data_IF_530155683718
#
_entry.id   IF_530155683718
#
_cell.length_a   1.000
_cell.length_b   1.000
_cell.length_c   1.000
_cell.angle_alpha   90.00
_cell.angle_beta   90.00
_cell.angle_gamma   90.00
#
_symmetry.space_group_name_H-M   'P 1'
#
loop_
_entity.id
_entity.type
_entity.pdbx_description
1 polymer ?
#
# COMPACT_ATOMS: atom_id res chain seq x y z
N UNK A 1 8.07 -0.61 -26.71
CA UNK A 1 9.22 0.02 -26.86
C UNK A 1 10.70 -0.21 -26.34
N UNK A 2 11.42 0.01 -26.88
CA UNK A 2 12.62 -0.17 -26.46
C UNK A 2 13.16 0.14 -24.84
N UNK A 3 13.92 -0.62 -24.51
CA UNK A 3 14.50 -0.29 -23.51
C UNK A 3 14.69 0.52 -22.48
N UNK A 4 15.27 1.62 -23.97
CA UNK A 4 16.07 3.24 -23.38
C UNK A 4 14.96 4.24 -23.07
N UNK A 5 13.26 4.12 -24.11
CA UNK A 5 12.61 4.92 -23.63
C UNK A 5 12.00 4.71 -22.77
N UNK A 6 11.67 3.60 -21.67
CA UNK A 6 11.07 2.95 -20.75
C UNK A 6 11.62 3.58 -19.79
N UNK A 7 12.90 3.64 -20.00
CA UNK A 7 13.88 4.27 -19.03
C UNK A 7 14.37 5.65 -19.02
N UNK A 8 14.05 6.20 -19.81
CA UNK A 8 13.67 7.47 -19.67
C UNK A 8 12.98 8.16 -19.20
N UNK A 9 11.21 7.43 -18.99
CA UNK A 9 9.79 7.78 -18.35
C UNK A 9 10.38 7.38 -17.43
N UNK A 10 10.43 6.40 -16.79
CA UNK A 10 10.87 6.60 -15.39
C UNK A 10 11.86 7.09 -14.67
N UNK A 11 13.04 8.06 -15.49
CA UNK A 11 13.97 9.17 -15.12
C UNK A 11 13.16 10.45 -14.92
N UNK A 12 12.11 10.64 -15.69
CA UNK A 12 11.10 11.72 -15.96
C UNK A 12 10.54 11.57 -14.84
N UNK A 13 9.25 10.19 -14.11
CA UNK A 13 8.43 10.07 -13.39
C UNK A 13 9.21 10.38 -11.91
N UNK A 14 10.19 9.69 -11.98
CA UNK A 14 11.27 9.45 -10.74
C UNK A 14 11.68 11.19 -10.10
N UNK A 15 11.91 11.97 -10.75
CA UNK A 15 12.23 13.34 -10.80
C UNK A 15 11.49 14.35 -10.91
N UNK A 16 10.15 14.08 -11.21
CA UNK A 16 8.84 14.45 -10.88
C UNK A 16 8.41 14.34 -9.64
N UNK A 17 7.97 15.43 -8.32
CA UNK A 17 7.74 15.38 -7.08
C UNK A 17 6.71 15.00 -6.91
N UNK A 18 6.25 13.97 -6.07
CA UNK A 18 4.68 13.53 -5.80
C UNK A 18 4.97 13.04 -4.44
N UNK A 19 5.12 13.73 -3.14
CA UNK A 19 4.48 13.03 -2.03
C UNK A 19 3.01 13.14 -1.71
N UNK A 20 2.92 12.33 -0.82
CA UNK A 20 1.19 11.86 -0.80
C UNK A 20 0.50 13.01 -0.33
N UNK A 21 -0.52 13.50 -0.78
CA UNK A 21 -1.24 14.67 -0.62
C UNK A 21 -0.80 16.19 -1.92
N UNK A 22 -0.22 15.66 -2.58
CA UNK A 22 1.13 16.66 -3.60
C UNK A 22 1.38 15.81 -4.95
N UNK A 23 0.67 15.05 -5.65
CA UNK A 23 0.82 14.12 -6.45
C UNK A 23 -0.15 15.08 -8.15
N UNK A 24 -0.37 16.72 -7.90
CA UNK A 24 -0.99 17.09 -9.18
C UNK A 24 -0.02 17.22 -9.90
N UNK A 25 1.49 16.92 -9.92
CA UNK A 25 2.46 17.45 -11.45
C UNK A 25 2.06 15.98 -11.87
N UNK A 26 2.57 14.77 -11.13
CA UNK A 26 2.86 13.30 -11.64
C UNK A 26 1.42 12.89 -12.23
N UNK A 27 0.36 13.79 -11.83
CA UNK A 27 -1.09 13.14 -11.93
C UNK A 27 -1.12 14.31 -13.50
N UNK A 28 -0.95 15.15 -13.77
CA UNK A 28 -1.12 15.79 -15.11
C UNK A 28 -0.47 15.14 -15.90
N UNK A 29 0.89 14.26 -15.82
CA UNK A 29 2.00 13.70 -16.61
C UNK A 29 1.27 12.01 -17.12
N UNK A 30 1.05 11.66 -16.08
CA UNK A 30 0.00 10.54 -16.61
C UNK A 30 -1.25 10.29 -17.11
N UNK A 31 -2.33 11.54 -16.86
CA UNK A 31 -3.32 11.80 -17.81
C UNK A 31 -2.86 11.98 -19.44
N UNK A 32 -1.94 12.68 -19.41
CA UNK A 32 -1.38 12.96 -21.17
C UNK A 32 -1.28 11.90 -21.36
N UNK A 33 -0.12 11.23 -20.71
CA UNK A 33 0.97 9.64 -21.36
C UNK A 33 -0.61 8.74 -21.38
N UNK A 34 -1.79 8.46 -20.86
CA UNK A 34 -2.65 8.19 -21.06
C UNK A 34 -3.93 8.24 -22.20
N UNK A 35 -3.74 9.18 -22.59
CA UNK A 35 -4.37 10.43 -23.37
C UNK A 35 -3.62 9.85 -24.77
N UNK A 36 -2.66 9.92 -25.04
CA UNK A 36 -1.78 9.99 -26.07
C UNK A 36 -1.67 8.28 -25.89
N UNK A 37 -2.53 6.84 -25.48
CA UNK A 37 -2.37 5.84 -25.50
C UNK A 37 -3.86 5.85 -26.59
N UNK A 38 -4.73 6.73 -26.33
CA UNK A 38 -6.09 6.82 -26.87
C UNK A 38 -7.06 5.70 -25.23
N UNK A 39 -7.14 6.48 -24.33
CA UNK A 39 -7.77 6.06 -22.93
C UNK A 39 -8.34 7.67 -23.16
N UNK A 40 -10.01 7.18 -22.44
CA UNK A 40 -10.57 8.30 -21.97
C UNK A 40 -10.22 8.35 -20.48
N UNK A 41 -9.50 9.36 -19.86
CA UNK A 41 -8.74 9.71 -18.87
C UNK A 41 -10.34 10.88 -17.80
N UNK A 42 -10.21 10.25 -16.85
CA UNK A 42 -11.16 11.10 -15.33
C UNK A 42 -9.91 11.12 -14.67
N UNK A 43 -9.80 12.40 -13.81
CA UNK A 43 -9.67 12.34 -12.59
C UNK A 43 -10.80 12.65 -11.20
N UNK A 44 -10.81 11.77 -10.27
CA UNK A 44 -12.19 11.89 -9.43
C UNK A 44 -11.11 13.12 -8.42
N UNK A 45 -12.04 13.19 -6.98
CA UNK A 45 -11.81 14.07 -6.11
C UNK A 45 -11.34 13.32 -4.99
N UNK A 46 -10.71 12.34 -4.91
CA UNK A 46 -10.26 11.72 -3.49
C UNK A 46 -9.52 12.22 -2.85
N UNK A 47 -8.25 13.07 -3.31
CA UNK A 47 -7.93 14.14 -2.65
C UNK A 47 -8.42 15.06 -1.70
N UNK A 48 -9.76 15.67 -1.57
CA UNK A 48 -10.27 16.38 -0.79
C UNK A 48 -10.57 15.02 0.62
N UNK A 49 -10.44 13.99 0.77
CA UNK A 49 -10.69 13.00 1.75
C UNK A 49 -9.67 13.23 2.54
N UNK A 50 -8.23 13.80 1.85
CA UNK A 50 -7.79 13.60 3.07
C UNK A 50 -6.57 15.20 2.99
N UNK A 51 -7.13 15.90 2.42
CA UNK A 51 -6.26 17.29 2.11
C UNK A 51 -6.03 17.39 1.13
N UNK A 52 -5.59 16.35 0.13
CA UNK A 52 -4.78 16.07 -1.00
C UNK A 52 -5.36 17.01 -2.28
N UNK A 53 -4.19 17.20 -3.46
CA UNK A 53 -3.99 18.05 -4.02
C UNK A 53 -4.72 17.99 -5.76
N UNK A 54 -4.91 16.55 -5.95
CA UNK A 54 -5.81 15.53 -7.35
C UNK A 54 -6.47 14.42 -6.43
N UNK A 55 -6.98 14.17 -7.41
CA UNK A 55 -7.58 12.91 -7.22
C UNK A 55 -6.96 11.37 -8.18
N UNK A 56 -7.61 10.44 -7.85
CA UNK A 56 -7.20 9.04 -8.70
C UNK A 56 -6.90 9.81 -10.28
N UNK A 57 -6.39 9.30 -11.02
CA UNK A 57 -6.57 8.90 -12.65
C UNK A 57 -7.08 7.84 -13.18
N UNK A 58 -8.24 7.79 -13.66
CA UNK A 58 -8.91 6.35 -14.23
C UNK A 58 -8.89 6.78 -15.66
N UNK A 59 -8.13 6.34 -16.45
CA UNK A 59 -7.94 5.94 -17.79
C UNK A 59 -8.48 4.55 -18.42
N UNK A 60 -9.40 4.95 -19.20
CA UNK A 60 -10.42 3.53 -19.94
C UNK A 60 -10.81 4.04 -21.42
N UNK A 61 -10.22 2.37 -21.62
CA UNK A 61 -10.42 2.11 -23.44
C UNK A 61 -11.25 0.87 -23.24
N UNK A 62 -12.08 1.26 -24.22
CA UNK A 62 -13.13 0.62 -24.85
C UNK A 62 -12.18 -0.89 -25.49
N UNK A 63 -12.84 -1.68 -25.54
CA UNK A 63 -12.12 -3.48 -26.44
C UNK A 63 -12.60 -3.60 -27.39
N UNK A 64 -12.97 -4.85 -28.31
CA UNK A 64 -13.69 -5.42 -28.97
C UNK A 64 -14.06 -6.56 -28.54
N UNK A 65 -13.24 -7.62 -27.52
CA UNK A 65 -13.76 -8.27 -26.61
C UNK A 65 -14.55 -8.66 -25.42
N UNK A 66 -15.28 -8.95 -25.10
CA UNK A 66 -16.06 -9.02 -23.80
C UNK A 66 -14.57 -9.26 -22.83
N UNK A 67 -15.51 -8.48 -21.59
CA UNK A 67 -14.60 -8.76 -20.28
C UNK A 67 -14.04 -7.34 -20.09
N UNK A 68 -13.56 -7.38 -18.88
CA UNK A 68 -12.65 -5.68 -18.57
C UNK A 68 -11.40 -6.25 -17.51
N UNK A 69 -10.39 -5.76 -17.30
CA UNK A 69 -9.14 -6.15 -16.81
C UNK A 69 -8.81 -4.75 -16.26
N UNK A 70 -8.48 -4.89 -14.88
CA UNK A 70 -7.95 -3.65 -14.19
C UNK A 70 -6.51 -3.60 -13.57
N UNK A 71 -5.36 -2.27 -14.25
CA UNK A 71 -4.16 -2.46 -13.91
C UNK A 71 -4.12 -1.18 -12.96
N UNK A 72 -3.57 -1.46 -12.11
CA UNK A 72 -3.23 -0.23 -10.81
C UNK A 72 -1.79 -0.53 -10.35
N UNK A 73 -1.45 0.96 -9.72
CA UNK A 73 -0.34 1.59 -9.56
C UNK A 73 -0.87 2.88 -8.62
N UNK A 74 0.65 3.20 -7.41
CA UNK A 74 0.06 4.52 -7.10
C UNK A 74 0.81 5.31 -7.56
N UNK A 75 0.97 6.70 -7.40
CA UNK A 75 1.56 7.59 -7.92
C UNK A 75 2.27 8.17 -6.78
N UNK A 76 2.04 8.57 -5.74
CA UNK A 76 2.89 9.17 -4.55
C UNK A 76 3.76 8.21 -3.92
N UNK A 77 4.15 8.68 -2.99
CA UNK A 77 5.62 8.40 -2.83
C UNK A 77 5.86 8.79 -1.17
N UNK A 78 6.37 8.31 -0.22
CA UNK A 78 6.19 9.03 0.80
C UNK A 78 7.24 10.33 1.13
N UNK A 79 7.55 11.01 2.50
CA UNK A 79 8.05 12.46 2.36
C UNK A 79 9.72 12.68 1.93
N UNK A 80 10.11 11.45 2.14
CA UNK A 80 12.38 11.30 1.87
C UNK A 80 12.38 11.06 0.73
N UNK A 81 10.89 10.97 -0.39
CA UNK A 81 11.00 11.16 -2.01
C UNK A 81 10.97 12.10 -2.63
N UNK A 82 11.30 13.67 -1.62
CA UNK A 82 11.47 15.08 -2.46
C UNK A 82 12.77 15.38 -3.16
N UNK A 83 12.93 16.17 -4.22
CA UNK A 83 14.73 16.17 -4.86
C UNK A 83 15.16 14.72 -5.41
N UNK A 84 14.61 13.69 -5.58
CA UNK A 84 15.30 12.75 -6.48
C UNK A 84 16.04 12.66 -7.25
N UNK A 85 17.91 12.97 -7.02
CA UNK A 85 18.68 12.62 -7.87
C UNK A 85 19.29 10.74 -8.05
N UNK A 86 18.88 10.72 -9.67
CA UNK A 86 19.06 9.06 -9.51
C UNK A 86 20.47 8.93 -10.10
N UNK A 87 21.04 7.95 -9.68
CA UNK A 87 22.03 7.18 -9.63
C UNK A 87 21.90 5.77 -10.40
N UNK A 88 22.61 5.19 -11.33
CA UNK A 88 22.98 4.04 -12.02
C UNK A 88 24.19 3.26 -11.86
N UNK A 89 24.34 1.96 -11.04
CA UNK A 89 25.65 1.62 -10.84
C UNK A 89 25.41 0.07 -11.40
N UNK A 90 26.20 -0.29 -12.02
CA UNK A 90 25.69 -1.70 -12.31
C UNK A 90 24.60 -2.19 -12.73
N UNK A 91 23.81 -2.03 -13.58
CA UNK A 91 22.19 -2.56 -13.70
C UNK A 91 21.22 -1.87 -12.56
N UNK A 92 21.96 -1.53 -12.09
CA UNK A 92 21.32 -1.15 -10.80
C UNK A 92 20.66 0.52 -10.47
N UNK A 93 19.35 0.84 -10.18
CA UNK A 93 18.98 2.41 -10.22
C UNK A 93 18.55 2.51 -8.22
N UNK A 94 19.52 3.73 -8.13
CA UNK A 94 19.62 3.95 -6.54
C UNK A 94 19.22 6.01 -6.54
N UNK A 95 18.78 6.57 -5.40
CA UNK A 95 19.30 7.38 -5.36
C UNK A 95 20.68 7.66 -4.64
N UNK A 96 20.72 9.15 -4.78
CA UNK A 96 22.33 9.57 -4.70
C UNK A 96 22.53 9.23 -2.84
N UNK A 97 21.26 8.78 -2.04
CA UNK A 97 21.84 8.38 -0.88
C UNK A 97 21.26 9.87 -0.16
N UNK A 98 20.86 10.44 -0.55
CA UNK A 98 20.22 11.68 0.30
C UNK A 98 18.62 11.64 0.43
N UNK A 99 17.80 10.62 -0.75
CA UNK A 99 16.22 10.59 -0.67
C UNK A 99 15.82 9.14 -0.69
N UNK A 100 15.12 8.52 -1.06
CA UNK A 100 14.49 7.70 -1.45
C UNK A 100 14.53 7.65 -2.58
N UNK A 101 14.78 5.93 -3.20
CA UNK A 101 14.69 6.32 -4.85
C UNK A 101 13.02 6.52 -5.57
N UNK A 102 12.14 6.23 -4.45
CA UNK A 102 10.46 6.38 -5.28
C UNK A 102 10.65 5.14 -6.68
N UNK A 103 11.30 4.39 -6.73
CA UNK A 103 10.89 3.02 -7.23
C UNK A 103 9.54 2.28 -6.48
N UNK A 104 9.28 2.17 -5.60
CA UNK A 104 7.96 2.05 -5.14
C UNK A 104 7.17 3.20 -5.22
N UNK A 105 5.92 3.74 -5.75
CA UNK A 105 5.79 2.70 -7.01
C UNK A 105 5.50 3.25 -8.63
N UNK A 106 6.92 3.91 -8.67
CA UNK A 106 6.89 4.61 -10.11
C UNK A 106 6.95 3.64 -10.89
N UNK A 107 8.07 2.36 -10.73
CA UNK A 107 8.16 1.24 -11.46
C UNK A 107 6.78 0.33 -12.25
N UNK A 108 6.11 0.71 -10.97
CA UNK A 108 4.97 -0.48 -11.31
C UNK A 108 3.80 0.69 -12.64
N UNK A 109 4.06 1.98 -12.20
CA UNK A 109 3.42 3.06 -12.87
C UNK A 109 4.08 3.27 -14.46
N UNK A 110 5.20 3.13 -14.97
CA UNK A 110 6.47 2.77 -15.71
C UNK A 110 5.73 1.36 -16.55
N UNK A 111 6.09 0.14 -16.08
CA UNK A 111 5.54 -1.39 -16.13
C UNK A 111 4.25 -1.37 -16.73
N UNK A 112 3.39 -0.88 -15.98
CA UNK A 112 1.85 -0.45 -16.94
C UNK A 112 1.83 0.07 -17.81
N UNK A 113 2.54 1.28 -18.33
CA UNK A 113 2.49 2.22 -19.62
C UNK A 113 3.07 1.50 -20.58
N UNK A 114 4.64 0.40 -20.34
CA UNK A 114 5.14 0.00 -21.66
C UNK A 114 4.54 -0.85 -21.78
N UNK A 115 3.71 -1.78 -21.29
CA UNK A 115 2.75 -3.11 -21.19
C UNK A 115 1.81 -2.47 -22.57
N UNK A 116 0.98 -1.47 -21.66
CA UNK A 116 0.19 -0.61 -22.64
C UNK A 116 0.59 -0.49 -24.40
N UNK A 117 1.52 0.29 -24.17
CA UNK A 117 2.26 0.63 -25.59
C UNK A 117 2.55 -0.44 -26.20
N UNK A 118 3.23 -2.05 -25.88
CA UNK A 118 3.18 -3.09 -26.63
C UNK A 118 1.44 -3.94 -27.37
N UNK A 119 1.14 -3.71 -26.25
CA UNK A 119 -0.34 -4.84 -26.58
C UNK A 119 -1.11 -3.88 -27.54
N UNK A 120 -1.09 -2.25 -27.44
CA UNK A 120 -1.81 -1.42 -28.27
C UNK A 120 -0.41 -1.32 -29.96
N UNK A 121 -0.01 -1.53 -29.79
CA UNK A 121 1.27 -1.53 -31.29
C UNK A 121 1.11 -2.90 -31.43
N UNK A 122 0.71 -4.25 -31.37
CA UNK A 122 0.61 -5.66 -31.77
C UNK A 122 -1.10 -5.47 -32.17
N UNK A 123 -1.81 -4.38 -32.22
CA UNK A 123 -3.09 -4.66 -32.67
C UNK A 123 -3.77 -5.48 -32.60
N UNK A 124 -3.87 -6.32 -31.43
CA UNK A 124 -4.62 -7.32 -31.41
C UNK A 124 -5.80 -7.21 -30.81
N UNK A 125 -7.22 -7.85 -31.24
CA UNK A 125 -8.63 -7.43 -29.97
C UNK A 125 -8.40 -7.40 -28.61
N UNK A 126 -8.29 -6.55 -28.20
CA UNK A 126 -8.00 -6.24 -26.68
C UNK A 126 -9.67 -6.38 -25.68
N UNK A 127 -10.01 -6.51 -24.21
CA UNK A 127 -11.00 -6.56 -23.61
C UNK A 127 -10.86 -4.86 -23.33
N UNK A 128 -11.87 -4.80 -22.49
CA UNK A 128 -11.75 -3.13 -21.80
C UNK A 128 -10.56 -3.45 -20.93
N UNK A 129 -9.63 -2.25 -21.10
CA UNK A 129 -8.41 -1.58 -20.10
C UNK A 129 -8.95 -1.04 -19.18
N UNK A 130 -8.60 -0.74 -18.52
CA UNK A 130 -9.03 -0.35 -17.20
C UNK A 130 -7.72 -0.13 -16.24
N UNK A 131 -7.06 1.77 -16.34
CA UNK A 131 -5.36 2.17 -15.41
C UNK A 131 -6.25 2.70 -14.53
N UNK A 132 -5.72 2.81 -13.52
CA UNK A 132 -5.60 2.81 -12.42
C UNK A 132 -4.49 3.97 -11.81
N UNK A 133 -4.64 5.20 -11.13
CA UNK A 133 -3.58 5.53 -11.29
C UNK A 133 -3.91 6.46 -9.59
N UNK A 134 -3.44 5.84 -7.88
CA UNK A 134 -3.98 6.07 -6.83
C UNK A 134 -3.24 7.45 -6.37
N UNK A 135 -3.79 8.22 -5.70
CA UNK A 135 -3.02 9.03 -4.35
C UNK A 135 -3.52 8.70 -3.31
N UNK A 136 -2.00 8.97 -2.51
CA UNK A 136 -2.38 9.07 -0.94
C UNK A 136 -2.41 7.70 -0.29
N UNK A 137 -1.70 6.41 -1.49
CA UNK A 137 -1.52 5.33 -0.96
C UNK A 137 -0.80 5.06 0.52
N UNK A 138 0.42 5.77 0.23
CA UNK A 138 1.45 5.39 1.19
C UNK A 138 1.37 6.32 2.64
N UNK A 139 -0.10 6.84 2.77
CA UNK A 139 -0.49 7.62 3.92
C UNK A 139 -1.49 6.80 4.78
N UNK A 140 -1.95 5.96 3.80
CA UNK A 140 -3.74 5.41 4.35
C UNK A 140 -3.86 4.59 3.50
N UNK A 141 -3.79 4.18 1.91
CA UNK A 141 -4.66 4.16 0.89
C UNK A 141 -5.71 4.78 0.78
N UNK A 142 -5.95 6.47 0.94
CA UNK A 142 -6.60 6.96 0.78
C UNK A 142 -7.21 7.17 -0.62
N UNK A 143 -6.77 7.50 -1.97
CA UNK A 143 -6.83 7.00 -2.90
C UNK A 143 -8.07 6.06 -3.23
N UNK A 144 -7.61 4.96 -3.11
CA UNK A 144 -8.48 3.22 -3.38
C UNK A 144 -9.60 3.49 -2.64
N UNK A 145 -9.54 3.94 -0.65
CA UNK A 145 -10.98 3.93 -0.16
C UNK A 145 -11.80 4.96 -0.74
N UNK A 146 -11.12 6.18 -1.29
CA UNK A 146 -12.36 6.80 -2.19
C UNK A 146 -12.94 7.05 -3.53
N UNK A 147 -12.57 5.45 -4.13
CA UNK A 147 -12.40 5.26 -5.24
C UNK A 147 -14.08 4.48 -5.64
N UNK A 148 -14.94 5.36 -6.42
CA UNK A 148 -16.19 4.91 -6.68
C UNK A 148 -15.79 3.64 -7.94
N UNK A 149 -16.07 2.39 -7.37
CA UNK A 149 -16.15 1.21 -7.84
C UNK A 149 -17.15 1.10 -9.20
N UNK A 150 -17.84 2.21 -8.89
CA UNK A 150 -19.48 1.69 -10.25
C UNK A 150 -19.31 2.31 -11.48
N UNK A 151 -17.59 2.53 -11.34
CA UNK A 151 -17.27 3.33 -12.53
C UNK A 151 -16.23 2.45 -13.14
N UNK A 152 -16.12 0.93 -12.70
CA UNK A 152 -14.81 -0.17 -12.82
C UNK A 152 -15.80 -1.10 -13.32
N UNK A 153 -15.63 -1.89 -14.20
CA UNK A 153 -16.36 -3.34 -15.21
C UNK A 153 -15.46 -4.78 -14.61
N UNK A 154 -14.41 -4.33 -14.42
CA UNK A 154 -13.33 -4.88 -13.95
C UNK A 154 -13.46 -5.84 -13.09
N UNK A 155 -13.70 -7.07 -12.59
CA UNK A 155 -13.71 -8.05 -11.78
C UNK A 155 -12.55 -8.82 -11.14
N UNK A 156 -11.49 -8.63 -12.00
CA UNK A 156 -9.98 -8.87 -11.52
C UNK A 156 -8.90 -7.85 -11.91
N UNK A 157 -7.49 -7.65 -11.33
CA UNK A 157 -6.73 -6.48 -11.22
C UNK A 157 -5.34 -6.62 -10.75
N UNK A 158 -4.72 -6.16 -11.61
CA UNK A 158 -3.33 -6.53 -11.32
C UNK A 158 -3.09 -5.36 -10.61
N UNK A 159 -2.59 -5.35 -9.33
CA UNK A 159 -1.51 -3.95 -8.49
C UNK A 159 -0.06 -3.87 -8.72
N UNK A 160 0.42 -3.47 -9.86
CA UNK A 160 2.36 -3.34 -9.77
C UNK A 160 3.09 -2.64 -8.71
N UNK A 161 2.50 -3.19 -7.24
CA UNK A 161 3.08 -2.39 -6.25
C UNK A 161 3.30 -3.81 -5.08
N UNK A 162 4.35 -3.95 -5.46
CA UNK A 162 5.38 -5.17 -4.91
C UNK A 162 6.80 -5.29 -4.93
N UNK A 163 7.89 -4.88 -4.00
CA UNK A 163 8.98 -5.81 -4.03
C UNK A 163 8.95 -6.79 -4.51
N UNK A 164 10.47 -7.00 -4.98
CA UNK A 164 11.04 -8.23 -5.42
C UNK A 164 11.10 -8.96 -6.77
N UNK A 165 12.29 -9.33 -7.19
CA UNK A 165 12.37 -9.88 -8.80
C UNK A 165 10.57 -10.49 -9.31
N UNK A 166 10.86 -9.76 -10.60
CA UNK A 166 9.73 -9.96 -11.69
C UNK A 166 9.52 -11.53 -11.59
N UNK A 167 7.69 -11.85 -11.67
CA UNK A 167 7.58 -13.27 -11.74
C UNK A 167 7.31 -13.19 -9.97
N UNK A 168 7.45 -12.77 -9.18
CA UNK A 168 6.52 -13.03 -7.76
C UNK A 168 4.97 -11.87 -7.84
N UNK A 169 3.98 -12.45 -7.62
CA UNK A 169 2.89 -12.13 -7.29
C UNK A 169 2.48 -12.39 -5.94
N UNK A 170 1.69 -11.30 -5.67
CA UNK A 170 1.11 -11.21 -3.93
C UNK A 170 -0.26 -11.43 -4.19
N UNK A 171 -0.73 -12.75 -3.67
CA UNK A 171 -1.77 -13.23 -3.51
C UNK A 171 -2.54 -13.24 -2.40
N UNK A 172 -2.50 -12.30 -1.23
CA UNK A 172 -2.73 -12.00 -0.46
C UNK A 172 -1.73 -11.50 0.93
N UNK A 173 -2.50 -10.47 1.74
CA UNK A 173 -1.90 -9.28 2.14
C UNK A 173 -2.63 -9.40 3.94
N UNK A 174 -2.27 -8.91 4.78
CA UNK A 174 -2.96 -8.60 6.00
C UNK A 174 -3.45 -7.55 5.96
N UNK A 175 -4.82 -7.45 7.02
CA UNK A 175 -5.07 -6.79 7.50
C UNK A 175 -4.89 -5.56 8.23
N UNK A 176 -5.51 -4.76 8.75
CA UNK A 176 -4.00 -3.41 9.94
C UNK A 176 -5.79 -3.01 10.69
N UNK A 177 -5.39 -2.42 12.11
CA UNK A 177 -5.86 -1.70 13.19
C UNK A 177 -4.92 -0.91 13.70
N UNK A 178 -5.27 0.11 13.46
CA UNK A 178 -4.76 1.14 14.16
C UNK A 178 -5.71 1.27 15.64
N UNK A 179 -4.55 0.93 16.54
CA UNK A 179 -4.96 1.13 18.07
C UNK A 179 -4.30 1.85 19.13
N UNK A 180 -4.78 2.54 19.87
CA UNK A 180 -4.75 4.12 20.60
C UNK A 180 -5.07 3.51 22.01
N UNK A 181 -4.52 4.06 23.18
CA UNK A 181 -5.12 4.36 24.44
C UNK A 181 -4.66 5.73 24.79
N UNK A 182 -5.44 6.77 25.41
CA UNK A 182 -5.30 7.61 26.21
C UNK A 182 -5.58 7.27 27.86
N UNK A 183 -4.88 7.52 28.66
CA UNK A 183 -4.95 7.36 30.54
C UNK A 183 -5.17 8.46 30.71
N UNK A 184 -5.80 8.65 31.65
CA UNK A 184 -6.32 10.19 32.53
C UNK A 184 -6.03 9.64 34.25
N UNK A 185 -4.88 10.09 34.77
CA UNK A 185 -4.93 9.83 36.20
C UNK A 185 -5.03 11.53 36.62
N UNK A 186 -4.15 11.32 37.56
CA UNK A 186 -4.86 12.43 38.98
C UNK A 186 -3.47 12.78 39.56
N UNK A 187 -3.42 14.32 38.97
CA UNK A 187 -2.07 15.30 39.48
C UNK A 187 -1.81 15.11 41.32
N UNK A 188 -0.95 15.12 41.88
CA UNK A 188 -0.62 14.89 43.38
C UNK A 188 0.91 15.53 43.47
N UNK A 189 1.11 15.88 44.82
CA UNK A 189 2.79 16.60 45.38
C UNK A 189 3.80 15.10 45.40
N UNK A 190 4.22 14.18 44.76
CA UNK A 190 5.09 13.22 44.56
C UNK A 190 5.63 12.91 45.96
N UNK A 191 6.70 14.00 46.85
CA UNK A 191 6.81 13.81 48.16
C UNK A 191 5.81 14.21 49.05
N UNK A 192 5.00 14.63 48.96
CA UNK A 192 3.95 14.85 50.62
C UNK A 192 2.88 13.93 50.73
N UNK A 193 2.21 13.97 49.43
CA UNK A 193 0.97 13.09 48.90
C UNK A 193 1.04 12.34 48.21
N UNK A 194 1.46 11.51 47.47
CA UNK A 194 1.59 10.69 46.12
C UNK A 194 0.21 9.50 46.12
N UNK A 195 -0.04 9.06 47.50
CA UNK A 195 -1.43 8.11 47.37
C UNK A 195 -3.04 9.03 46.82
N UNK A 196 -2.71 10.94 46.60
CA UNK A 196 -3.87 10.86 46.65
C UNK A 196 -3.71 11.21 45.05
N UNK A 197 -2.91 11.30 44.32
CA UNK A 197 -2.71 10.69 43.04
C UNK A 197 -3.03 9.70 41.99
N UNK A 198 -3.10 9.60 40.67
CA UNK A 198 -3.46 8.45 40.19
C UNK A 198 -2.24 8.52 38.80
N UNK A 199 -1.04 7.46 38.52
CA UNK A 199 0.19 7.59 38.03
C UNK A 199 -0.54 7.34 36.61
N UNK A 200 -0.77 8.21 35.70
CA UNK A 200 -1.25 7.48 33.79
C UNK A 200 0.17 6.71 33.33
N UNK A 201 1.55 7.51 34.09
CA UNK A 201 2.61 7.06 33.39
C UNK A 201 3.02 5.10 33.62
N UNK A 202 2.84 5.27 35.25
CA UNK A 202 2.45 3.77 35.91
C UNK A 202 1.85 3.01 35.13
N UNK A 203 0.75 3.37 34.89
CA UNK A 203 -0.81 2.58 34.34
C UNK A 203 0.05 2.10 32.95
N UNK A 204 -0.02 2.82 32.15
CA UNK A 204 0.71 2.82 30.78
C UNK A 204 1.75 1.75 30.79
N UNK A 205 2.58 2.10 31.75
CA UNK A 205 3.83 1.27 31.67
C UNK A 205 3.21 -0.41 31.98
N UNK A 206 2.47 -0.51 32.77
CA UNK A 206 1.82 -1.75 33.28
C UNK A 206 0.67 -2.14 32.27
N UNK A 207 -0.11 -1.17 31.51
CA UNK A 207 -0.77 -2.14 30.07
C UNK A 207 0.15 -2.46 29.16
N UNK A 208 1.42 -1.86 28.95
CA UNK A 208 2.19 -2.23 27.78
C UNK A 208 3.09 -3.42 27.99
N UNK A 209 3.47 -3.65 29.58
CA UNK A 209 4.80 -5.17 29.90
C UNK A 209 3.83 -6.42 29.88
N UNK A 210 2.20 -6.36 29.94
CA UNK A 210 1.44 -7.13 30.46
C UNK A 210 0.61 -7.58 28.58
N UNK A 211 0.42 -6.78 27.76
CA UNK A 211 -0.24 -7.07 26.96
C UNK A 211 0.95 -7.69 25.22
N UNK A 212 0.06 -8.80 24.99
CA UNK A 212 0.75 -9.31 24.21
C UNK A 212 1.42 -8.60 22.44
N UNK A 213 2.30 -8.38 22.34
CA UNK A 213 2.75 -7.81 20.90
C UNK A 213 3.93 -8.41 21.14
N UNK A 214 4.53 -8.05 19.68
CA UNK A 214 5.47 -8.34 18.89
C UNK A 214 5.30 -9.53 17.63
N UNK A 215 5.23 -10.88 17.85
CA UNK A 215 4.53 -11.83 17.02
C UNK A 215 3.88 -12.21 17.78
N UNK A 216 2.41 -12.58 17.45
CA UNK A 216 1.49 -13.09 18.08
C UNK A 216 0.94 -14.13 17.62
N UNK A 217 1.56 -14.72 16.30
CA UNK A 217 1.89 -16.24 15.61
C UNK A 217 2.35 -15.98 14.56
N UNK A 218 2.21 -17.35 13.33
CA UNK A 218 2.78 -17.59 12.22
C UNK A 218 2.04 -16.06 11.30
N UNK A 219 0.82 -15.93 11.76
CA UNK A 219 0.17 -14.87 10.24
C UNK A 219 0.00 -13.28 11.33
N UNK A 220 0.25 -13.07 12.28
CA UNK A 220 -0.22 -11.80 13.05
C UNK A 220 0.52 -11.19 13.81
N UNK A 221 0.99 -10.26 14.08
CA UNK A 221 1.83 -8.56 14.73
C UNK A 221 1.03 -8.20 15.52
N UNK A 222 1.60 -7.24 16.25
CA UNK A 222 1.50 -6.09 17.15
C UNK A 222 2.39 -5.36 17.40
N UNK A 223 2.37 -3.98 17.54
CA UNK A 223 3.42 -3.17 18.15
C UNK A 223 2.58 -1.59 18.38
N UNK A 224 3.33 -1.40 19.17
CA UNK A 224 3.16 0.19 19.55
C UNK A 224 4.10 0.68 20.28
N UNK A 225 4.92 1.31 19.14
CA UNK A 225 5.91 1.87 19.37
C UNK A 225 5.84 4.08 20.00
N UNK A 226 4.79 4.35 19.76
CA UNK A 226 4.44 5.87 20.24
C UNK A 226 4.46 5.82 21.41
N UNK A 227 5.01 6.14 22.47
CA UNK A 227 4.41 6.69 23.75
C UNK A 227 5.06 7.93 24.61
N UNK A 228 3.79 8.52 25.01
CA UNK A 228 3.77 9.70 25.41
C UNK A 228 3.40 10.15 26.89
N UNK A 229 3.95 10.63 27.56
CA UNK A 229 3.65 11.30 28.99
C UNK A 229 3.45 12.28 28.62
N UNK A 230 2.41 13.27 29.76
CA UNK A 230 1.84 14.81 30.43
C UNK A 230 2.68 15.38 31.10
N UNK A 231 3.71 14.80 31.45
CA UNK A 231 4.10 15.53 32.72
C UNK A 231 5.56 16.20 32.67
N UNK A 232 5.75 17.39 33.03
CA UNK A 232 6.93 18.08 32.75
C UNK A 232 7.46 18.29 33.93
N UNK A 233 7.31 18.11 35.22
CA UNK A 233 8.02 18.16 36.28
C UNK A 233 7.91 16.75 37.31
N UNK A 234 9.25 16.35 38.00
CA UNK A 234 9.69 15.76 38.32
C UNK A 234 8.76 15.33 39.94
N UNK A 235 8.33 16.33 40.16
CA UNK A 235 7.34 15.82 41.78
C UNK A 235 6.54 16.45 41.48
N UNK A 236 5.84 15.53 40.52
CA UNK A 236 3.95 15.87 39.80
C UNK A 236 4.06 14.28 39.74
N UNK A 237 2.84 13.88 40.08
CA UNK A 237 2.21 12.37 39.80
C UNK A 237 1.72 12.48 38.31
N UNK A 238 2.07 11.88 37.28
CA UNK A 238 1.80 11.72 36.16
C UNK A 238 0.21 11.59 35.87
N UNK A 239 -0.62 12.55 35.28
CA UNK A 239 -1.85 12.81 35.44
C UNK A 239 -2.90 12.82 33.81
N UNK A 240 -1.12 12.08 33.14
CA UNK A 240 -1.41 12.15 31.40
C UNK A 240 -0.77 10.85 30.80
N UNK A 241 -0.54 9.95 30.35
CA UNK A 241 -0.27 8.90 29.42
C UNK A 241 -0.87 8.69 28.14
N UNK A 242 -0.05 8.77 26.65
CA UNK A 242 -0.91 7.58 25.92
C UNK A 242 0.13 6.92 25.04
N UNK A 243 -0.31 5.53 24.31
CA UNK A 243 0.30 5.30 23.92
C UNK A 243 -0.46 4.74 22.18
N UNK A 244 0.28 4.29 21.23
CA UNK A 244 -0.37 4.32 20.07
C UNK A 244 0.40 3.43 19.24
N UNK A 245 0.02 2.27 18.61
CA UNK A 245 0.45 0.94 17.76
C UNK A 245 -0.94 0.56 16.70
N UNK A 246 0.03 -0.31 16.20
CA UNK A 246 -1.46 -1.44 15.30
C UNK A 246 -1.21 -2.53 15.85
N UNK A 247 -2.39 -3.86 14.83
CA UNK A 247 -2.18 -4.60 14.65
C UNK A 247 -2.48 -5.36 13.54
N UNK A 248 -1.95 -6.36 13.07
CA UNK A 248 -1.74 -7.02 11.88
C UNK A 248 -2.19 -8.78 11.70
N UNK A 249 -4.00 -9.18 10.82
CA UNK A 249 -3.20 -10.54 10.76
C UNK A 249 -3.93 -10.58 9.31
N UNK A 250 -3.36 -11.98 9.08
CA UNK A 250 -4.19 -12.32 7.65
C UNK A 250 -5.28 -13.12 8.00
N UNK A 251 -6.32 -12.90 8.96
CA UNK A 251 -6.79 -13.73 9.12
C UNK A 251 -8.06 -12.86 10.10
N UNK A 252 -9.13 -12.24 9.67
CA UNK A 252 -9.90 -11.14 10.08
C UNK A 252 -10.11 -11.60 11.73
N UNK A 253 -11.07 -12.97 11.85
CA UNK A 253 -11.41 -13.26 13.05
C UNK A 253 -10.25 -13.11 14.02
N UNK A 254 -8.89 -13.36 13.72
CA UNK A 254 -8.04 -13.06 14.87
C UNK A 254 -7.48 -11.80 14.68
N UNK A 255 -7.58 -11.05 14.07
CA UNK A 255 -7.57 -9.57 14.34
C UNK A 255 -8.45 -8.89 14.87
N UNK A 256 -9.71 -9.48 14.72
CA UNK A 256 -10.86 -9.13 15.71
C UNK A 256 -10.52 -9.51 16.79
N UNK A 257 -9.85 -10.42 17.22
CA UNK A 257 -10.34 -11.13 18.33
C UNK A 257 -8.87 -10.69 18.94
N UNK A 258 -8.31 -10.34 18.76
CA UNK A 258 -6.64 -9.07 19.00
C UNK A 258 -7.23 -7.65 19.34
N UNK A 259 -8.55 -7.12 18.64
CA UNK A 259 -8.87 -5.95 19.18
C UNK A 259 -9.60 -5.93 20.53
N UNK A 260 -10.12 -6.61 20.31
CA UNK A 260 -10.98 -7.04 21.55
C UNK A 260 -10.56 -7.49 22.85
N UNK A 261 -9.33 -8.79 22.83
CA UNK A 261 -8.68 -8.45 23.89
C UNK A 261 -7.55 -7.00 23.71
N UNK A 262 -6.86 -6.54 23.25
CA UNK A 262 -6.79 -5.07 23.46
C UNK A 262 -7.62 -4.14 24.49
N UNK A 263 -8.73 -4.08 23.90
CA UNK A 263 -9.54 -3.34 25.03
C UNK A 263 -10.21 -3.87 25.98
N UNK A 264 -10.42 -5.09 25.89
CA UNK A 264 -10.50 -5.59 27.48
C UNK A 264 -9.55 -5.73 28.44
N UNK A 265 -8.42 -5.33 28.11
CA UNK A 265 -6.89 -5.81 28.74
C UNK A 265 -6.53 -4.39 29.35
N UNK A 266 -6.91 -3.53 28.25
CA UNK A 266 -6.47 -1.82 28.63
C UNK A 266 -7.51 -1.37 29.98
N UNK A 267 -8.74 -1.45 29.36
CA UNK A 267 -9.75 -1.45 30.53
C UNK A 267 -9.40 -2.21 32.11
N UNK A 268 -8.97 -3.15 31.47
CA UNK A 268 -8.85 -3.98 32.88
C UNK A 268 -7.92 -3.42 33.84
N UNK A 269 -6.75 -3.20 33.28
CA UNK A 269 -5.52 -2.47 33.77
C UNK A 269 -5.81 -0.92 34.42
N UNK A 270 -6.80 0.22 33.56
CA UNK A 270 -6.63 1.05 34.10
C UNK A 270 -7.86 1.20 35.23
N UNK A 271 -8.71 0.20 35.65
CA UNK A 271 -9.90 -0.06 36.66
C UNK A 271 -8.97 -0.61 37.56
N UNK A 272 -8.24 -1.32 37.63
CA UNK A 272 -7.24 -2.14 38.55
C UNK A 272 -6.19 -0.52 39.68
N UNK A 273 -6.30 0.39 38.08
CA UNK A 273 -5.22 1.54 38.98
C UNK A 273 -6.16 2.90 38.97
N UNK A 274 -7.07 2.90 39.17
CA UNK A 274 -8.02 3.71 39.26
C UNK A 274 -7.89 5.12 38.25
N UNK A 275 -7.15 4.76 37.33
CA UNK A 275 -7.06 5.84 35.84
C UNK A 275 -8.31 5.68 35.41
N UNK A 276 -8.71 6.77 34.82
CA UNK A 276 -9.54 7.09 33.55
C UNK A 276 -8.58 6.38 32.07
N UNK A 277 -9.58 6.15 31.13
CA UNK A 277 -9.23 5.35 29.84
C UNK A 277 -10.42 5.66 28.73
N UNK A 278 -9.80 6.01 27.49
CA UNK A 278 -9.68 6.27 26.33
C UNK A 278 -9.62 5.73 25.03
N UNK A 279 -10.40 4.93 24.62
CA UNK A 279 -9.58 3.78 23.43
C UNK A 279 -10.18 4.04 22.32
N UNK A 280 -9.10 4.26 21.34
CA UNK A 280 -10.00 4.52 19.61
C UNK A 280 -9.05 3.34 19.13
N UNK A 281 -10.30 2.86 17.76
CA UNK A 281 -9.65 1.92 17.31
C UNK A 281 -9.86 1.92 15.55
N UNK A 282 -9.13 2.13 14.89
CA UNK A 282 -9.98 2.51 13.07
C UNK A 282 -8.93 1.12 12.67
N UNK A 283 -10.30 0.62 12.02
CA UNK A 283 -9.74 -0.48 10.56
C UNK A 283 -9.66 0.37 9.89
N UNK A 284 -8.14 0.15 9.68
CA UNK A 284 -7.96 0.64 8.41
C UNK A 284 -7.54 -0.52 6.79
N UNK A 285 -7.41 -1.36 7.09
CA UNK A 285 -7.70 -2.36 5.95
C UNK A 285 -7.92 -4.03 6.59
N UNK A 286 -9.00 -4.46 5.84
CA UNK A 286 -8.89 -6.10 5.44
C UNK A 286 -8.12 -6.24 4.79
N UNK A 287 -7.82 -8.30 5.80
CA UNK A 287 -6.98 -8.84 4.86
C UNK A 287 -7.65 -9.52 3.54
N UNK A 288 -6.72 -9.87 2.53
CA UNK A 288 -7.21 -10.43 1.58
C UNK A 288 -6.66 -11.41 1.49
N UNK A 289 -7.08 -12.34 1.10
CA UNK A 289 -6.79 -13.95 0.38
C UNK A 289 -7.34 -14.68 -1.06
N UNK A 290 -6.18 -14.22 -2.20
CA UNK A 290 -6.83 -14.82 -3.70
C UNK A 290 -6.35 -16.68 -3.56
N UNK A 291 -7.73 -17.76 -3.58
CA UNK A 291 -6.81 -19.09 -3.54
C UNK A 291 -6.18 -19.42 -4.56
N UNK A 292 -5.02 -20.55 -4.61
CA UNK A 292 -3.63 -20.56 -5.58
C UNK A 292 -4.21 -21.09 -6.90
N UNK A 293 -5.94 -21.49 -6.76
CA UNK A 293 -6.66 -21.93 -8.28
C UNK A 293 -7.36 -20.89 -8.39
N UNK A 294 -7.25 -19.74 -8.10
CA UNK A 294 -7.98 -18.70 -8.67
C UNK A 294 -7.38 -18.41 -10.24
N UNK A 295 -8.10 -18.04 -11.06
CA UNK A 295 -7.96 -17.56 -12.74
C UNK A 295 -7.32 -16.77 -13.06
N UNK A 296 -6.54 -15.53 -12.02
CA UNK A 296 -6.23 -14.72 -12.10
C UNK A 296 -4.66 -14.78 -11.86
N UNK A 297 -4.49 -15.66 -11.02
CA UNK A 297 -3.15 -16.49 -10.89
C UNK A 297 -3.06 -17.92 -12.24
N UNK A 298 -3.66 -18.12 -12.20
CA UNK A 298 -3.40 -19.25 -14.12
C UNK A 298 -3.02 -18.04 -14.92
N UNK A 299 -3.59 -16.90 -15.27
CA UNK A 299 -3.07 -16.24 -16.24
C UNK A 299 -1.84 -15.62 -15.58
N UNK A 300 -1.55 -15.01 -14.55
CA UNK A 300 -0.12 -15.19 -14.21
C UNK A 300 0.95 -15.80 -14.69
N UNK A 301 0.59 -17.07 -14.47
CA UNK A 301 1.66 -18.16 -14.26
C UNK A 301 1.85 -18.15 -15.96
N UNK A 302 0.56 -18.35 -16.77
CA UNK A 302 0.37 -18.49 -18.32
C UNK A 302 2.08 -17.26 -19.03
N UNK A 303 1.89 -16.25 -18.51
CA UNK A 303 2.43 -15.11 -18.82
C UNK A 303 3.62 -15.17 -18.66
N UNK A 304 3.71 -15.93 -17.00
CA UNK A 304 5.41 -16.07 -16.79
C UNK A 304 6.25 -16.77 -17.76
N UNK A 305 5.38 -17.74 -18.29
CA UNK A 305 5.77 -19.02 -18.83
C UNK A 305 6.22 -18.75 -20.16
N UNK A 306 5.09 -17.66 -21.11
CA UNK A 306 5.67 -17.10 -22.30
C UNK A 306 6.50 -16.29 -22.64
N UNK A 307 7.12 -15.82 -21.24
CA UNK A 307 8.33 -14.75 -20.78
C UNK A 307 9.35 -15.99 -19.93
N UNK A 308 9.40 -17.07 -19.94
CA UNK A 308 10.39 -17.82 -19.04
C UNK A 308 10.66 -17.48 -17.87
N UNK A 309 9.89 -16.66 -17.20
CA UNK A 309 9.87 -15.91 -15.89
C UNK A 309 9.68 -16.93 -14.94
N UNK A 310 10.12 -17.19 -13.88
CA UNK A 310 9.70 -18.15 -12.54
C UNK A 310 8.32 -17.90 -11.73
N UNK A 311 7.32 -18.17 -12.01
CA UNK A 311 6.03 -17.66 -11.50
C UNK A 311 6.33 -18.05 -9.75
N UNK A 312 5.39 -17.01 -9.04
CA UNK A 312 5.84 -17.32 -8.01
C UNK A 312 4.34 -16.82 -7.11
N UNK A 313 3.84 -17.32 -6.29
CA UNK A 313 2.31 -16.65 -5.54
C UNK A 313 3.29 -16.73 -3.92
N UNK A 314 3.01 -15.67 -3.56
CA UNK A 314 3.47 -15.21 -2.21
C UNK A 314 2.10 -14.89 -1.47
N UNK A 315 2.74 -14.53 -0.61
CA UNK A 315 1.60 -13.52 0.63
C UNK A 315 2.40 -12.42 0.96
N UNK A 316 2.22 -11.38 1.16
CA UNK A 316 2.85 -9.81 1.11
C UNK A 316 2.84 -9.72 3.29
N UNK A 317 3.37 -8.90 3.15
CA UNK A 317 3.62 -8.66 4.57
C UNK A 317 3.59 -7.35 5.04
N UNK A 318 2.88 -6.53 4.10
CA UNK A 318 1.83 -4.78 4.43
C UNK A 318 0.99 -5.04 3.77
N UNK A 319 0.10 -3.83 3.44
CA UNK A 319 -1.41 -3.62 3.02
C UNK A 319 -0.44 -2.82 1.49
N UNK A 320 -1.77 -2.99 0.97
CA UNK A 320 -2.05 -2.52 -0.14
C UNK A 320 -2.82 -1.58 -0.95
N UNK A 321 -2.80 -1.29 -2.15
CA UNK A 321 -4.50 -0.97 -2.52
C UNK A 321 -5.34 -1.75 -2.62
N UNK A 322 -4.53 -3.06 -3.08
CA UNK A 322 -5.59 -4.33 -3.59
C UNK A 322 -6.36 -4.75 -2.71
N UNK A 323 -5.88 -4.45 -0.87
CA UNK A 323 -6.71 -4.86 0.12
C UNK A 323 -8.07 -4.16 0.15
N UNK A 324 -8.32 -3.06 -0.06
CA UNK A 324 -9.52 -2.07 -0.46
C UNK A 324 -10.26 -2.69 -1.46
N UNK A 325 -9.73 -2.85 -2.77
CA UNK A 325 -10.54 -3.40 -4.17
C UNK A 325 -10.96 -4.58 -3.55
N UNK A 326 -10.33 -6.09 -2.81
CA UNK A 326 -10.56 -6.99 -2.76
C UNK A 326 -11.45 -7.18 -1.96
N UNK A 327 -11.60 -6.23 -0.87
CA UNK A 327 -13.01 -5.96 0.66
C UNK A 327 -14.09 -5.63 -0.26
N UNK A 328 -14.16 -5.18 -1.41
CA UNK A 328 -15.33 -4.65 -2.25
C UNK A 328 -15.34 -5.73 -3.77
N UNK A 329 -15.15 -7.04 -3.34
CA UNK A 329 -15.66 -8.01 -4.55
C UNK A 329 -14.28 -8.40 -5.56
N UNK A 330 -13.77 -7.65 -5.53
CA UNK A 330 -12.86 -7.30 -7.60
C UNK A 330 -11.89 -8.52 -6.69
N UNK A 331 -11.35 -9.18 -7.47
CA UNK A 331 -10.02 -10.30 -7.29
C UNK A 331 -9.14 -9.46 -7.40
N UNK A 332 -8.02 -9.21 -6.64
CA UNK A 332 -6.76 -8.52 -6.90
C UNK A 332 -5.68 -9.29 -6.46
N UNK A 333 -4.35 -9.22 -7.32
CA UNK A 333 -3.38 -9.69 -6.65
C UNK A 333 -2.19 -8.23 -7.36
N UNK A 334 -0.82 -8.75 -6.06
CA UNK A 334 0.48 -7.79 -6.40
C UNK A 334 1.24 -7.94 -6.86
N UNK A 335 1.89 -7.53 -8.44
CA UNK A 335 3.01 -7.37 -9.09
C UNK A 335 4.38 -6.89 -8.47
N UNK A 336 5.13 -7.71 -8.24
CA UNK A 336 6.51 -7.22 -8.45
C UNK A 336 7.18 -6.43 -9.51
N UNK A 337 8.13 -5.31 -9.38
CA UNK A 337 8.06 -4.80 -10.35
C UNK A 337 10.29 -4.56 -10.13
N UNK A 338 10.79 -5.25 -9.22
CA UNK A 338 12.00 -5.29 -9.80
C UNK A 338 12.78 -4.32 -8.51
N UNK A 339 11.45 -3.37 -7.72
CA UNK A 339 12.42 -2.35 -6.46
C UNK A 339 12.80 -3.39 -5.09
N UNK A 340 13.54 -2.94 -3.73
CA UNK A 340 13.89 -3.62 -2.87
C UNK A 340 14.21 -2.40 -2.21
N UNK A 341 13.98 -2.25 -0.47
CA UNK A 341 14.28 -1.96 -0.12
C UNK A 341 13.44 -0.21 0.36
N UNK A 342 12.56 -0.83 -0.49
CA UNK A 342 11.63 1.01 -0.26
C UNK A 342 11.33 1.47 1.12
N UNK A 343 11.01 2.84 1.18
CA UNK A 343 10.87 3.46 2.50
C UNK A 343 12.45 3.93 2.98
N UNK A 344 13.13 3.41 2.38
CA UNK A 344 14.47 4.02 2.66
C UNK A 344 15.38 4.51 1.76
N UNK A 345 16.28 5.01 2.45
CA UNK A 345 17.60 5.58 1.43
C UNK A 345 18.42 4.58 0.76
N UNK A 346 17.96 3.48 0.90
CA UNK A 346 18.75 2.41 0.45
C UNK A 346 18.11 2.23 -0.82
N UNK A 347 16.99 2.23 -0.91
CA UNK A 347 15.95 1.69 -2.29
C UNK A 347 16.66 1.52 -3.11
N UNK A 348 16.32 0.41 -4.01
CA UNK A 348 17.30 0.51 -5.41
C UNK A 348 15.88 -0.17 -6.62
N UNK A 349 16.80 -0.42 -7.39
CA UNK A 349 15.80 -0.97 -8.86
C UNK A 349 16.60 -1.55 -9.61
N UNK A 350 16.37 -2.91 -9.79
CA UNK A 350 16.96 -3.72 -10.52
C UNK A 350 16.91 -3.61 -12.40
N UNK A 351 17.29 -2.81 -12.56
CA UNK A 351 16.84 -2.81 -14.57
C UNK A 351 16.62 -3.67 -14.61
N UNK A 352 17.06 -4.67 -15.10
CA UNK A 352 16.60 -6.21 -15.68
C UNK A 352 15.03 -6.42 -15.02
N UNK A 353 14.97 -6.93 -14.14
CA UNK A 353 13.98 -7.20 -13.61
C UNK A 353 12.53 -5.64 -13.75
N UNK A 354 13.36 -4.79 -14.16
CA UNK A 354 12.43 -3.10 -14.22
C UNK A 354 11.58 -3.30 -16.08
N UNK A 355 12.61 -3.49 -16.87
CA UNK A 355 12.52 -4.01 -18.26
C UNK A 355 11.62 -5.26 -18.48
N UNK A 356 11.68 -6.28 -17.52
CA UNK A 356 11.11 -7.73 -17.49
C UNK A 356 9.55 -7.45 -17.06
N UNK A 357 8.83 -6.67 -16.19
CA UNK A 357 8.02 -5.90 -15.54
C UNK A 357 6.98 -5.35 -16.86
N UNK A 358 7.91 -4.75 -17.99
CA UNK A 358 6.48 -3.72 -18.67
C UNK A 358 6.72 -4.68 -19.45
N UNK A 359 7.19 -5.66 -19.67
CA UNK A 359 7.09 -7.44 -20.92
C UNK A 359 5.77 -8.00 -19.62
N UNK A 360 5.83 -8.13 -18.75
CA UNK A 360 4.99 -8.65 -18.02
C UNK A 360 3.75 -8.12 -18.41
N UNK A 361 3.60 -6.67 -18.04
CA UNK A 361 2.37 -6.38 -18.23
C UNK A 361 1.60 -6.42 -18.98
N UNK A 362 2.01 -6.94 -20.24
CA UNK A 362 1.70 -6.79 -21.75
C UNK A 362 1.24 -8.20 -21.98
N UNK A 363 2.31 -9.14 -21.00
CA UNK A 363 1.88 -10.36 -21.47
C UNK A 363 0.84 -10.88 -20.49
N UNK A 364 0.52 -10.37 -19.52
CA UNK A 364 -0.88 -10.38 -18.27
C UNK A 364 -1.92 -9.83 -19.11
N UNK A 365 -2.05 -8.81 -20.09
CA UNK A 365 -2.97 -8.15 -21.00
C UNK A 365 -3.68 -9.24 -21.63
N UNK A 366 -2.44 -9.88 -22.83
CA UNK A 366 -2.71 -10.70 -23.76
C UNK A 366 -3.11 -12.28 -23.10
N UNK A 367 -2.45 -12.20 -22.15
CA UNK A 367 -3.17 -13.65 -21.84
C UNK A 367 -4.60 -13.70 -21.26
N UNK A 368 -5.00 -12.37 -20.37
CA UNK A 368 -6.29 -12.52 -19.90
C UNK A 368 -7.51 -12.56 -21.82
N UNK A 369 -6.66 -11.75 -22.77
CA UNK A 369 -7.72 -11.55 -23.73
C UNK A 369 -8.02 -12.94 -24.40
N UNK A 370 -7.05 -13.12 -24.61
CA UNK A 370 -6.92 -14.90 -25.17
C UNK A 370 -7.87 -15.32 -23.89
N UNK A 371 -8.06 -15.47 -23.28
CA UNK A 371 -9.11 -15.97 -22.49
C UNK A 371 -10.27 -15.61 -22.61
N UNK A 372 -10.32 -14.51 -23.08
CA UNK A 372 -11.78 -13.64 -23.67
C UNK A 372 -12.35 -14.44 -24.80
N UNK A 373 -11.61 -14.12 -25.71
CA UNK A 373 -11.93 -15.38 -26.93
C UNK A 373 -12.30 -16.53 -27.05
N UNK A 374 -11.94 -17.62 -26.17
CA UNK A 374 -12.53 -19.05 -26.05
C UNK A 374 -13.80 -18.91 -25.43
N UNK A 375 -14.35 -18.39 -24.99
CA UNK A 375 -15.90 -17.91 -24.44
C UNK A 375 -16.79 -17.48 -25.07
#
# INVERSE_FOLDING_TARGET
MDNESMYAELLELITTDSASGKESAIARLLISKLEALGFAVTMDNAGETFGGECGNVLGVREGELDGALLLCSHMDRVPEGLGIHPVERDGVLYSDGSTILAADDISGVCAILDGLRRVLAAKVPLPRLEVLFTVGEETGLYGAKAMDLSKLHAKMGYFFDSPGSVGRFVHGAPGLYQLNAEITGRSAHAGNEPEKGVDAARTMCLMLSTLRQGRLGPISTANFPILRTGSSARNVVCHFASFQGEARSRDVKRLEDYVAYFETHCQKVAAANGAGLKLSKVENFRPFLVPLDDPILAIAETACRGLNIKFRAEIGGGGMDANIFSAQGITCVGVATGYTKNHTHSEQLVLEDFFLSGRLAAALIETYAQGCESK
#
